data_IF_052912397234
#
_entry.id   IF_052912397234
#
_cell.length_a   1.000
_cell.length_b   1.000
_cell.length_c   1.000
_cell.angle_alpha   90.00
_cell.angle_beta   90.00
_cell.angle_gamma   90.00
#
_symmetry.space_group_name_H-M   'P 1'
#
loop_
_entity.id
_entity.type
_entity.pdbx_description
1 polymer ?
#
# COMPACT_ATOMS: atom_id res chain seq x y z
N UNK A 1 1.19 -2.66 41.13
CA UNK A 1 0.40 -1.42 40.67
C UNK A 1 0.65 -1.97 39.08
N UNK A 2 0.09 -3.23 38.53
CA UNK A 2 0.18 -3.18 36.74
C UNK A 2 -1.29 -2.28 36.52
N UNK A 3 -0.35 -1.83 35.55
CA UNK A 3 -1.18 -0.37 34.74
C UNK A 3 -1.64 -1.34 33.50
N UNK A 4 -2.87 -1.89 33.37
CA UNK A 4 -3.58 -2.60 32.14
C UNK A 4 -3.03 -1.29 31.23
N UNK A 5 -2.18 -1.62 29.86
CA UNK A 5 -1.96 -0.91 28.91
C UNK A 5 -3.46 -1.15 28.36
N UNK A 6 -4.32 -0.10 28.25
CA UNK A 6 -5.66 0.14 27.56
C UNK A 6 -5.12 -0.49 26.00
N UNK A 7 -5.67 -1.18 25.46
CA UNK A 7 -5.35 -1.90 24.36
C UNK A 7 -5.29 -0.72 23.22
N UNK A 8 -4.50 -0.36 22.49
CA UNK A 8 -4.40 0.56 21.52
C UNK A 8 -5.17 0.65 20.70
N UNK A 9 -5.88 1.86 20.52
CA UNK A 9 -7.10 1.94 19.47
C UNK A 9 -6.11 2.02 17.98
N UNK A 10 -6.48 1.51 16.47
CA UNK A 10 -6.61 2.06 15.98
C UNK A 10 -7.43 2.31 14.84
N UNK A 11 -6.70 2.92 13.85
CA UNK A 11 -7.85 3.71 12.26
C UNK A 11 -7.41 2.88 11.35
N UNK A 12 -8.26 2.35 10.34
CA UNK A 12 -8.28 1.74 9.52
C UNK A 12 -8.70 2.04 7.93
N UNK A 13 -7.86 1.83 7.55
CA UNK A 13 -8.86 2.11 5.84
C UNK A 13 -9.63 0.57 5.17
N UNK A 14 -10.39 0.08 4.99
CA UNK A 14 -10.60 -1.04 4.12
C UNK A 14 -11.17 -0.27 2.76
N UNK A 15 -10.68 -1.03 1.71
CA UNK A 15 -11.30 -1.02 0.18
C UNK A 15 -12.53 -2.72 0.47
N UNK A 16 -13.63 -2.42 -0.17
CA UNK A 16 -14.27 -3.70 -0.24
C UNK A 16 -13.94 -3.87 -2.00
N UNK A 17 -13.69 -5.00 -2.88
CA UNK A 17 -13.86 -5.65 -4.03
C UNK A 17 -14.53 -5.34 -4.87
N UNK A 18 -14.07 -4.57 -6.18
CA UNK A 18 -15.27 -4.22 -7.08
C UNK A 18 -15.89 -2.67 -6.84
N UNK A 19 -15.52 -2.13 -5.49
CA UNK A 19 -16.14 -1.22 -5.58
C UNK A 19 -14.74 0.14 -5.25
N UNK A 20 -14.61 1.76 -5.92
CA UNK A 20 -14.00 2.39 -5.63
C UNK A 20 -14.59 3.35 -4.42
N UNK A 21 -14.72 2.53 -3.62
CA UNK A 21 -15.09 3.07 -1.69
C UNK A 21 -14.30 2.39 -0.58
N UNK A 22 -13.78 3.39 0.16
CA UNK A 22 -13.31 3.24 1.14
C UNK A 22 -13.88 3.40 2.45
N UNK A 23 -13.51 2.64 3.36
CA UNK A 23 -14.18 2.83 4.65
C UNK A 23 -13.00 3.03 5.51
N UNK A 24 -13.85 4.38 6.45
CA UNK A 24 -12.67 4.58 7.52
C UNK A 24 -13.20 4.39 8.54
N UNK A 25 -12.52 3.58 9.39
CA UNK A 25 -13.13 3.52 10.59
C UNK A 25 -11.35 3.46 12.12
N UNK A 26 -12.30 3.19 13.49
CA UNK A 26 -11.26 2.55 14.56
C UNK A 26 -12.12 1.36 15.14
N UNK A 27 -10.83 0.78 15.69
CA UNK A 27 -10.87 -0.72 16.31
C UNK A 27 -9.55 -0.96 17.29
N UNK A 28 -10.15 -1.98 17.82
CA UNK A 28 -8.91 -2.30 18.97
C UNK A 28 -8.35 -4.00 18.08
N UNK A 29 -9.24 -4.40 17.18
CA UNK A 29 -8.94 -5.88 16.62
C UNK A 29 -9.65 -5.70 15.27
N UNK A 30 -8.69 -5.34 14.32
CA UNK A 30 -8.77 -5.27 12.97
C UNK A 30 -9.11 -6.56 12.31
N UNK A 31 -8.75 -7.80 12.65
CA UNK A 31 -9.18 -8.49 12.09
C UNK A 31 -10.71 -9.45 12.33
N UNK A 32 -10.38 -8.94 13.56
CA UNK A 32 -12.45 -9.12 14.43
C UNK A 32 -12.96 -8.53 13.81
N UNK A 33 -12.60 -7.29 13.23
CA UNK A 33 -13.45 -6.19 13.13
C UNK A 33 -13.93 -6.43 11.51
N UNK A 34 -12.79 -6.77 10.62
CA UNK A 34 -12.88 -7.40 9.26
C UNK A 34 -14.22 -8.31 8.84
N UNK A 35 -13.71 -9.72 10.19
CA UNK A 35 -14.81 -11.04 9.77
C UNK A 35 -15.79 -10.70 10.25
N UNK A 36 -16.27 -9.58 11.32
CA UNK A 36 -18.08 -9.07 11.48
C UNK A 36 -18.26 -8.71 10.69
N UNK A 37 -17.40 -7.76 9.67
CA UNK A 37 -18.71 -6.91 8.74
C UNK A 37 -18.43 -7.67 7.54
N UNK A 38 -17.29 -8.64 7.14
CA UNK A 38 -17.82 -9.45 5.67
C UNK A 38 -18.93 -10.37 6.28
N UNK A 39 -19.69 -10.94 7.16
CA UNK A 39 -20.99 -11.59 7.31
C UNK A 39 -21.93 -10.84 6.95
N UNK A 40 -21.83 -9.56 6.55
CA UNK A 40 -23.14 -8.71 5.95
C UNK A 40 -22.54 -8.42 4.59
N UNK A 41 -21.94 -8.43 3.91
CA UNK A 41 -21.27 -8.06 2.86
C UNK A 41 -20.68 -9.07 1.79
N UNK A 42 -21.91 -9.48 0.71
CA UNK A 42 -21.14 -9.97 -0.36
C UNK A 42 -20.01 -9.58 -1.03
N UNK A 43 -19.51 -8.96 -0.43
CA UNK A 43 -18.11 -8.22 -1.09
C UNK A 43 -16.98 -8.53 -0.28
N UNK A 44 -16.14 -9.18 -1.11
CA UNK A 44 -14.89 -8.99 -0.18
C UNK A 44 -13.77 -8.00 0.25
N UNK A 45 -13.50 -7.86 1.35
CA UNK A 45 -13.12 -6.61 1.99
C UNK A 45 -11.45 -7.01 2.70
N UNK A 46 -11.22 -5.99 2.18
CA UNK A 46 -9.36 -5.70 2.39
C UNK A 46 -9.27 -4.99 3.04
N UNK A 47 -8.17 -5.22 4.15
CA UNK A 47 -7.22 -3.74 4.84
C UNK A 47 -6.09 -3.06 4.02
N UNK A 48 -6.52 -2.13 3.60
CA UNK A 48 -5.87 -1.61 2.75
C UNK A 48 -4.31 -0.81 3.77
N UNK A 49 -4.85 -0.31 4.51
CA UNK A 49 -3.93 0.40 5.61
C UNK A 49 -4.36 0.65 7.11
N UNK A 50 -3.31 0.66 8.22
CA UNK A 50 -3.98 0.95 9.75
C UNK A 50 -2.61 2.00 9.97
N UNK A 51 -3.67 2.66 10.91
CA UNK A 51 -2.11 3.08 11.77
C UNK A 51 -2.98 3.63 13.73
N UNK A 52 -2.41 3.92 14.02
CA UNK A 52 -2.47 4.14 15.44
C UNK A 52 -3.25 5.54 15.04
N UNK A 53 -4.27 5.14 16.26
CA UNK A 53 -5.48 6.38 15.89
C UNK A 53 -6.67 6.03 16.89
N UNK A 54 -7.42 6.60 17.55
CA UNK A 54 -8.85 6.35 18.13
C UNK A 54 -9.73 7.57 17.68
N UNK A 55 -11.24 7.26 17.81
CA UNK A 55 -11.79 8.46 17.60
C UNK A 55 -11.99 9.66 17.14
N UNK A 56 -10.84 10.31 18.18
CA UNK A 56 -10.53 11.54 17.72
C UNK A 56 -9.79 11.79 16.01
N UNK A 57 -8.92 10.88 15.74
CA UNK A 57 -8.35 10.48 14.61
C UNK A 57 -9.38 10.64 13.64
N UNK A 58 -10.28 9.17 13.75
CA UNK A 58 -11.13 9.47 12.75
C UNK A 58 -12.06 9.97 12.48
N UNK A 59 -12.72 10.87 13.76
CA UNK A 59 -13.44 11.85 13.21
C UNK A 59 -13.02 13.06 12.37
N UNK A 60 -11.58 13.17 12.35
CA UNK A 60 -10.99 14.62 11.84
C UNK A 60 -10.99 14.43 10.37
N UNK A 61 -10.33 12.74 10.44
CA UNK A 61 -10.60 12.61 9.06
C UNK A 61 -11.89 12.45 8.38
N UNK A 62 -13.49 11.66 8.80
CA UNK A 62 -13.86 11.76 8.50
C UNK A 62 -14.87 13.49 8.11
N UNK A 63 -14.32 14.59 8.83
CA UNK A 63 -14.79 16.05 8.73
C UNK A 63 -13.26 16.55 7.53
N UNK A 64 -12.63 15.87 7.27
CA UNK A 64 -11.80 16.27 6.27
C UNK A 64 -12.21 15.76 5.00
N UNK A 65 -12.89 14.61 4.88
CA UNK A 65 -13.09 14.17 3.72
C UNK A 65 -14.92 13.73 3.86
N UNK A 66 -15.36 15.02 4.41
CA UNK A 66 -16.94 14.93 4.13
C UNK A 66 -17.38 14.95 2.72
N UNK A 67 -16.99 15.74 1.77
CA UNK A 67 -17.45 16.15 0.74
C UNK A 67 -17.45 14.84 -0.60
N UNK A 68 -16.28 13.70 0.15
CA UNK A 68 -16.51 12.11 -0.40
C UNK A 68 -17.08 11.36 0.18
N UNK A 69 -17.92 11.90 0.88
CA UNK A 69 -18.88 10.86 2.09
C UNK A 69 -20.05 10.60 1.11
N UNK A 70 -20.03 9.07 1.00
CA UNK A 70 -20.90 8.79 -0.27
C UNK A 70 -21.89 7.82 0.66
N UNK A 71 -21.47 7.01 1.87
CA UNK A 71 -22.90 6.61 2.49
C UNK A 71 -21.90 6.07 3.90
N UNK A 72 -22.28 6.80 5.07
CA UNK A 72 -22.28 6.07 6.33
C UNK A 72 -20.76 6.63 6.67
N UNK A 73 -19.95 5.62 6.52
CA UNK A 73 -18.76 5.62 6.56
C UNK A 73 -17.83 5.21 5.64
N UNK A 74 -18.32 5.09 4.54
CA UNK A 74 -17.63 4.92 3.18
C UNK A 74 -17.66 6.15 2.37
N UNK A 75 -16.20 6.26 1.35
CA UNK A 75 -15.63 7.62 1.06
C UNK A 75 -15.25 7.20 -0.25
N UNK A 76 -15.56 8.25 -1.15
CA UNK A 76 -15.11 7.89 -2.43
C UNK A 76 -13.92 8.97 -3.04
N UNK A 77 -12.69 8.49 -2.42
CA UNK A 77 -11.29 9.52 -2.82
C UNK A 77 -10.88 9.33 -4.19
N UNK A 78 -11.50 8.23 -4.76
CA UNK A 78 -10.57 8.83 -6.11
C UNK A 78 -10.41 9.45 -6.83
N UNK A 79 -11.05 11.32 -7.09
CA UNK A 79 -11.05 12.06 -7.15
C UNK A 79 -9.80 12.78 -6.94
N UNK A 80 -9.30 12.69 -5.61
CA UNK A 80 -8.07 12.78 -4.87
C UNK A 80 -6.94 11.94 -5.24
N UNK A 81 -6.98 11.09 -5.53
CA UNK A 81 -6.30 10.00 -5.90
C UNK A 81 -5.85 8.69 -5.33
N UNK A 82 -4.63 8.16 -4.92
CA UNK A 82 -4.98 6.84 -4.27
C UNK A 82 -5.47 7.20 -2.55
N UNK A 83 -6.18 6.08 -2.41
CA UNK A 83 -7.20 6.17 -1.11
C UNK A 83 -6.63 6.10 -0.05
N UNK A 84 -5.20 5.21 -0.24
CA UNK A 84 -4.11 5.12 0.96
C UNK A 84 -3.34 6.22 1.19
N UNK A 85 -2.92 6.79 0.37
CA UNK A 85 -1.91 7.89 0.44
C UNK A 85 -2.71 8.99 1.08
N UNK A 86 -3.84 9.52 0.27
CA UNK A 86 -4.83 10.66 0.71
C UNK A 86 -4.96 10.42 2.04
N UNK A 87 -5.25 9.43 3.06
CA UNK A 87 -5.61 9.13 3.66
C UNK A 87 -3.87 8.94 4.98
N UNK A 88 -3.65 8.21 4.47
CA UNK A 88 -1.76 8.60 5.52
C UNK A 88 -1.42 9.52 5.38
N UNK A 89 -1.45 10.62 4.24
CA UNK A 89 -0.90 11.88 4.52
C UNK A 89 -1.72 13.20 5.29
N UNK A 90 -3.04 12.65 5.09
CA UNK A 90 -4.14 13.37 6.21
C UNK A 90 -3.64 13.19 7.56
N UNK A 91 -3.24 11.93 8.03
CA UNK A 91 -3.23 11.59 8.96
C UNK A 91 -1.75 12.33 9.55
N UNK A 92 -0.49 12.15 9.00
CA UNK A 92 0.64 12.96 9.21
C UNK A 92 0.34 14.77 9.66
N UNK A 93 -0.76 15.04 8.65
CA UNK A 93 -0.98 16.48 8.81
C UNK A 93 -1.72 16.98 10.35
N UNK A 94 -2.67 15.99 10.27
CA UNK A 94 -3.42 15.88 11.55
C UNK A 94 -3.07 15.16 13.05
N UNK A 95 -1.84 14.17 13.00
CA UNK A 95 -1.34 13.27 14.02
C UNK A 95 -0.76 14.63 15.41
N UNK A 96 0.24 15.66 14.78
CA UNK A 96 0.96 16.36 15.75
C UNK A 96 -0.65 17.16 16.56
N UNK A 97 -1.56 17.36 16.07
CA UNK A 97 -2.22 18.40 15.90
C UNK A 97 -3.06 17.54 17.56
N UNK A 98 -3.20 16.57 17.37
CA UNK A 98 -4.22 15.44 18.24
C UNK A 98 -3.06 14.74 19.33
N UNK A 99 -2.11 15.26 19.27
CA UNK A 99 -0.94 14.55 20.06
C UNK A 99 -0.26 12.98 20.01
N UNK A 100 -0.57 12.18 18.85
CA UNK A 100 -0.76 11.16 18.14
C UNK A 100 0.91 11.50 17.17
N UNK A 101 1.64 10.10 17.56
CA UNK A 101 2.87 9.86 16.98
C UNK A 101 2.82 9.67 15.44
N UNK A 102 3.82 10.75 14.39
CA UNK A 102 3.41 10.80 13.44
C UNK A 102 3.81 9.57 12.55
N UNK A 103 2.43 8.90 11.90
CA UNK A 103 3.28 7.48 11.42
C UNK A 103 4.10 7.59 10.52
N UNK A 104 5.30 6.65 10.51
CA UNK A 104 5.77 6.94 9.36
C UNK A 104 5.33 7.10 8.17
N UNK A 105 6.32 7.71 6.95
CA UNK A 105 5.77 7.49 5.62
C UNK A 105 5.82 6.26 4.98
N UNK A 106 4.66 6.16 4.24
CA UNK A 106 4.09 4.66 3.49
C UNK A 106 5.43 4.57 2.97
N UNK A 107 6.43 3.70 3.14
CA UNK A 107 7.29 2.62 2.76
C UNK A 107 6.82 1.91 1.58
N UNK A 108 6.54 2.14 0.57
CA UNK A 108 6.09 1.03 -0.68
C UNK A 108 7.62 0.06 -0.25
N UNK A 109 7.11 -1.59 -0.35
CA UNK A 109 8.71 -2.52 0.26
C UNK A 109 9.15 -2.41 -0.84
N UNK A 110 9.18 -1.84 -2.02
CA UNK A 110 10.07 -2.37 -3.50
C UNK A 110 10.74 -1.14 -3.79
N UNK A 111 10.85 0.07 -2.68
CA UNK A 111 12.16 0.94 -3.14
C UNK A 111 13.44 0.45 -2.67
N UNK A 112 13.95 0.37 -3.98
CA UNK A 112 15.38 0.02 -3.68
C UNK A 112 16.75 0.97 -4.46
N UNK A 113 17.80 1.03 -3.92
CA UNK A 113 18.48 2.16 -5.28
C UNK A 113 18.85 0.87 -6.38
N UNK A 114 19.08 -0.57 -5.86
CA UNK A 114 19.53 -1.63 -6.59
C UNK A 114 18.81 -2.53 -6.76
N UNK A 115 18.32 -3.16 -7.65
CA UNK A 115 17.63 -4.87 -7.35
C UNK A 115 18.47 -5.81 -6.78
N UNK A 116 17.90 -6.20 -5.86
CA UNK A 116 18.91 -7.29 -5.12
C UNK A 116 17.96 -8.27 -4.62
N UNK A 117 17.70 -9.46 -5.10
CA UNK A 117 16.89 -10.54 -4.25
C UNK A 117 17.66 -11.53 -3.98
N UNK A 118 17.83 -11.82 -2.71
CA UNK A 118 18.05 -12.87 -1.99
C UNK A 118 18.17 -14.27 -2.77
N UNK A 119 18.50 -15.32 -3.09
CA UNK A 119 18.41 -16.58 -3.62
C UNK A 119 17.75 -16.95 -2.26
N UNK A 120 16.25 -17.75 -2.03
CA UNK A 120 15.91 -18.71 -1.07
C UNK A 120 16.94 -20.23 -0.74
N UNK A 121 17.11 -20.62 0.22
CA UNK A 121 17.52 -21.84 -0.25
C UNK A 121 16.29 -23.16 -0.77
N UNK A 122 16.63 -23.77 -1.67
CA UNK A 122 16.25 -24.33 -2.43
C UNK A 122 15.22 -23.85 -3.65
N UNK A 123 15.60 -22.54 -3.83
CA UNK A 123 14.95 -22.23 -5.11
C UNK A 123 16.22 -22.94 -5.73
N UNK A 124 15.75 -23.50 -7.20
CA UNK A 124 15.97 -24.05 -8.25
C UNK A 124 15.79 -23.20 -9.59
N UNK A 125 14.35 -22.52 -9.55
CA UNK A 125 14.69 -21.71 -10.93
C UNK A 125 14.38 -20.05 -10.37
N UNK A 126 14.65 -19.43 -11.18
CA UNK A 126 14.09 -17.31 -11.04
C UNK A 126 13.67 -17.65 -11.83
N UNK A 127 12.53 -16.91 -12.10
CA UNK A 127 12.07 -16.11 -13.17
C UNK A 127 12.42 -14.15 -13.04
N UNK A 128 12.83 -13.73 -13.72
CA UNK A 128 12.98 -11.57 -13.46
C UNK A 128 12.43 -11.49 -14.67
N UNK A 129 11.57 -10.57 -14.33
CA UNK A 129 11.00 -9.70 -15.58
C UNK A 129 10.56 -8.10 -14.94
N UNK A 130 11.36 -7.76 -16.01
CA UNK A 130 11.76 -5.62 -16.57
C UNK A 130 10.41 -5.10 -16.63
N UNK A 131 10.06 -4.49 -16.02
CA UNK A 131 8.92 -3.68 -16.84
C UNK A 131 8.95 -1.86 -16.28
N UNK A 132 8.82 -1.22 -17.51
CA UNK A 132 8.61 -0.12 -17.79
C UNK A 132 7.18 0.52 -17.10
N UNK A 133 7.28 1.54 -16.11
CA UNK A 133 5.91 2.11 -16.43
C UNK A 133 6.33 3.82 -15.70
N UNK A 134 5.03 4.16 -15.69
CA UNK A 134 4.87 5.80 -14.90
C UNK A 134 5.16 5.44 -13.64
N UNK A 135 5.83 6.32 -12.92
CA UNK A 135 5.54 6.57 -11.32
C UNK A 135 4.10 7.09 -10.90
N UNK A 136 3.28 5.70 -10.05
CA UNK A 136 2.75 6.47 -9.60
C UNK A 136 2.58 7.50 -8.91
N UNK A 137 1.88 8.72 -8.66
CA UNK A 137 2.19 9.80 -7.67
C UNK A 137 2.57 9.74 -6.43
N UNK A 138 2.50 8.42 -5.73
CA UNK A 138 2.63 8.07 -4.30
C UNK A 138 3.81 7.55 -4.45
N UNK A 139 4.80 6.69 -5.50
CA UNK A 139 5.87 6.43 -5.41
C UNK A 139 6.73 7.82 -6.22
N UNK A 140 6.40 8.61 -6.59
CA UNK A 140 6.83 9.64 -6.68
C UNK A 140 7.97 10.15 -5.19
N UNK A 141 6.72 10.35 -4.05
CA UNK A 141 7.08 10.69 -3.26
C UNK A 141 8.15 9.80 -2.28
N UNK A 142 8.03 8.59 -2.56
CA UNK A 142 9.30 7.60 -2.35
C UNK A 142 10.44 7.82 -2.62
N UNK A 143 10.83 8.53 -3.77
CA UNK A 143 11.93 8.93 -4.73
C UNK A 143 12.24 10.38 -4.46
N UNK A 144 11.33 11.10 -3.45
CA UNK A 144 11.37 12.47 -2.93
C UNK A 144 11.06 13.42 -4.23
N UNK A 145 10.67 13.01 -5.17
CA UNK A 145 9.59 13.81 -6.58
C UNK A 145 8.56 14.40 -5.73
N UNK A 146 8.32 15.43 -6.44
CA UNK A 146 7.21 16.44 -6.52
C UNK A 146 5.93 15.40 -6.82
N UNK A 147 5.01 15.04 -6.56
CA UNK A 147 3.30 14.06 -7.09
C UNK A 147 3.23 14.57 -8.40
N UNK A 148 3.42 15.78 -9.06
CA UNK A 148 3.28 15.88 -10.47
C UNK A 148 4.07 15.66 -11.54
N UNK A 149 5.47 14.82 -11.02
CA UNK A 149 6.51 14.42 -11.68
C UNK A 149 5.99 13.16 -12.51
N UNK A 150 6.08 13.30 -13.73
CA UNK A 150 5.82 12.62 -14.65
C UNK A 150 7.05 11.76 -15.35
N UNK A 151 7.81 10.61 -14.09
CA UNK A 151 8.65 10.24 -14.72
C UNK A 151 8.64 8.52 -15.02
N UNK A 152 9.00 7.98 -15.82
CA UNK A 152 8.77 6.54 -16.57
C UNK A 152 10.23 5.72 -15.09
N UNK A 153 9.37 4.62 -14.53
CA UNK A 153 10.25 3.89 -13.51
C UNK A 153 10.57 2.27 -14.14
N UNK A 154 11.37 1.62 -13.33
CA UNK A 154 11.61 0.43 -13.36
C UNK A 154 11.11 -0.37 -12.45
N UNK A 155 10.33 -1.60 -12.78
CA UNK A 155 9.54 -2.44 -11.76
C UNK A 155 10.38 -3.58 -12.40
N UNK A 156 11.11 -3.78 -11.38
CA UNK A 156 12.43 -5.74 -11.55
C UNK A 156 11.12 -6.50 -10.40
N UNK A 157 11.24 -7.07 -11.21
CA UNK A 157 9.78 -8.34 -10.58
C UNK A 157 11.05 -9.62 -10.76
N UNK A 158 11.37 -10.26 -9.49
CA UNK A 158 11.38 -11.72 -9.36
C UNK A 158 10.55 -12.47 -8.38
N UNK A 159 10.54 -13.80 -9.28
CA UNK A 159 9.76 -14.76 -8.97
C UNK A 159 11.24 -16.23 -8.75
N UNK A 160 10.49 -16.34 -7.19
CA UNK A 160 11.65 -17.73 -7.36
C UNK A 160 10.74 -18.74 -6.54
N UNK A 161 10.98 -20.48 -7.52
CA UNK A 161 10.23 -21.26 -7.77
C UNK A 161 11.43 -23.02 -6.82
N UNK A 162 10.60 -23.19 -6.57
CA UNK A 162 11.15 -24.55 -6.14
C UNK A 162 11.73 -25.75 -6.94
N UNK A 163 12.06 -27.47 -6.67
CA UNK A 163 12.11 -28.15 -7.91
C UNK A 163 10.81 -28.45 -8.13
N UNK A 164 9.49 -28.91 -7.60
CA UNK A 164 8.80 -28.56 -8.40
C UNK A 164 7.81 -28.01 -8.92
N UNK A 165 7.98 -26.39 -8.98
CA UNK A 165 7.05 -25.46 -9.47
C UNK A 165 6.56 -24.06 -8.76
N UNK A 166 6.64 -24.63 -7.61
CA UNK A 166 6.00 -24.00 -6.68
C UNK A 166 6.63 -22.67 -6.14
N UNK A 167 6.01 -21.44 -6.30
CA UNK A 167 6.03 -20.27 -6.00
C UNK A 167 6.96 -20.21 -4.54
N UNK A 168 8.02 -19.58 -4.16
CA UNK A 168 8.75 -20.06 -3.07
C UNK A 168 8.64 -18.37 -2.48
N UNK A 169 9.23 -17.53 -3.28
CA UNK A 169 9.02 -16.13 -2.95
C UNK A 169 9.05 -15.40 -4.46
N UNK A 170 7.99 -13.95 -4.42
CA UNK A 170 7.74 -12.64 -5.23
C UNK A 170 8.71 -11.40 -4.43
N UNK A 171 9.32 -10.83 -5.25
CA UNK A 171 9.90 -9.45 -5.05
C UNK A 171 10.17 -8.74 -6.06
N UNK A 172 9.28 -7.26 -5.70
CA UNK A 172 9.27 -6.08 -6.70
C UNK A 172 10.23 -5.30 -5.94
N UNK A 173 11.11 -4.53 -7.31
CA UNK A 173 12.04 -3.49 -6.65
C UNK A 173 11.55 -2.28 -7.74
N UNK A 174 11.39 -1.12 -7.30
CA UNK A 174 11.04 0.08 -7.77
C UNK A 174 12.53 0.76 -8.38
N UNK A 175 12.88 1.40 -9.27
CA UNK A 175 14.51 1.57 -9.52
C UNK A 175 13.89 3.07 -10.70
N UNK A 176 14.13 3.96 -10.27
CA UNK A 176 14.26 5.42 -10.90
C UNK A 176 15.20 5.43 -12.22
N UNK A 177 14.82 6.02 -12.99
CA UNK A 177 15.25 5.79 -14.78
C UNK A 177 16.71 6.05 -15.39
N UNK A 178 17.87 6.14 -13.81
CA UNK A 178 18.90 6.39 -13.85
C UNK A 178 19.97 5.56 -13.64
N UNK A 179 19.53 3.93 -13.13
CA UNK A 179 20.17 2.67 -12.81
C UNK A 179 20.50 1.97 -14.18
N UNK A 180 21.83 1.09 -14.05
CA UNK A 180 22.17 0.47 -14.68
C UNK A 180 21.27 -0.90 -14.49
N UNK A 181 21.24 -1.56 -15.32
CA UNK A 181 19.81 -2.99 -15.56
C UNK A 181 21.15 -4.06 -15.38
N UNK A 182 20.86 -4.44 -13.99
CA UNK A 182 21.24 -5.70 -12.83
C UNK A 182 21.40 -6.99 -14.37
N UNK A 183 22.20 -7.61 -14.30
CA UNK A 183 22.59 -8.81 -15.01
C UNK A 183 21.33 -9.98 -15.05
N UNK A 184 20.55 -10.52 -15.74
CA UNK A 184 19.32 -11.75 -15.74
C UNK A 184 18.24 -11.48 -15.52
N UNK A 185 17.79 -10.11 -15.65
CA UNK A 185 16.55 -9.48 -15.77
C UNK A 185 15.96 -9.17 -17.25
N UNK A 186 15.13 -9.87 -17.91
CA UNK A 186 15.14 -9.29 -19.00
C UNK A 186 13.97 -8.71 -19.44
N UNK A 187 13.54 -8.34 -20.95
CA UNK A 187 12.11 -7.15 -20.60
C UNK A 187 11.67 -8.87 -21.43
N UNK A 188 9.85 -8.29 -21.07
CA UNK A 188 9.00 -9.14 -21.11
C UNK A 188 9.29 -9.21 -23.38
N UNK A 189 8.81 -10.34 -23.94
CA UNK A 189 9.08 -9.64 -25.78
C UNK A 189 7.74 -9.04 -25.44
N UNK A 190 8.39 -8.40 -26.56
CA UNK A 190 7.11 -7.11 -27.30
C UNK A 190 6.46 -7.87 -27.91
N UNK A 191 4.98 -7.85 -27.31
CA UNK A 191 3.96 -8.12 -27.75
C UNK A 191 3.72 -7.26 -29.47
N UNK A 192 4.22 -7.69 -30.50
CA UNK A 192 4.25 -6.98 -31.69
C UNK A 192 2.68 -6.69 -32.24
N UNK A 193 2.14 -5.65 -32.05
CA UNK A 193 1.06 -5.30 -32.55
C UNK A 193 0.88 -5.54 -33.73
N UNK A 194 -0.03 -6.25 -34.40
CA UNK A 194 0.06 -5.92 -35.54
C UNK A 194 -1.19 -5.37 -36.41
#
# INVERSE_FOLDING_TARGET
>A
MTQSRKPSEVVYLLGAEGLDLVKIGTTTDVERRVRTMQTGLPLTLSVLWTCEGGRALEGALHQEFREHNRRGEWFDLTSLGDPVAVVSETVRRLAPGLGLPIPPPRVSPDLALTPVAPTIPGCVRLERTLTARMLAWFECEDFGLPPSASKPVMLYRTVQYDAKGDVLAVTQTLVGDGHEQPEGFELPPVQGGN
#
